data_IF_221232915685
#
_entry.id   IF_221232915685
#
_cell.length_a   1.000
_cell.length_b   1.000
_cell.length_c   1.000
_cell.angle_alpha   90.00
_cell.angle_beta   90.00
_cell.angle_gamma   90.00
#
_symmetry.space_group_name_H-M   'P 1'
#
loop_
_entity.id
_entity.type
_entity.pdbx_description
1 polymer ?
#
# COMPACT_ATOMS: atom_id res chain seq x y z
N UNK A 1 36.97 -59.02 40.45
CA UNK A 1 38.27 -58.22 41.29
C UNK A 1 37.78 -56.44 40.89
N UNK A 2 38.13 -55.69 42.47
CA UNK A 2 38.40 -54.23 42.33
C UNK A 2 36.90 -53.77 42.15
N UNK A 3 36.53 -52.62 42.76
CA UNK A 3 35.87 -51.30 42.93
C UNK A 3 37.15 -50.24 42.59
N UNK A 4 36.54 -49.50 41.77
CA UNK A 4 36.94 -47.95 42.46
C UNK A 4 35.74 -46.72 41.98
N UNK A 5 35.55 -46.08 42.88
CA UNK A 5 34.69 -44.69 42.98
C UNK A 5 35.65 -43.63 43.22
N UNK A 6 35.83 -42.54 42.51
CA UNK A 6 36.82 -41.52 43.01
C UNK A 6 35.58 -39.92 42.34
N UNK A 7 35.35 -39.46 43.35
CA UNK A 7 34.81 -37.97 43.71
C UNK A 7 36.53 -36.84 43.98
N UNK A 8 35.94 -35.45 43.33
CA UNK A 8 36.36 -34.52 43.97
C UNK A 8 35.99 -33.04 42.66
N UNK A 9 35.13 -32.62 43.39
CA UNK A 9 35.49 -31.20 43.89
C UNK A 9 36.45 -30.18 43.71
N UNK A 10 35.71 -29.07 43.28
CA UNK A 10 36.28 -27.51 43.88
C UNK A 10 34.93 -26.49 43.59
N UNK A 11 34.16 -26.09 44.33
CA UNK A 11 34.50 -25.10 44.90
C UNK A 11 35.37 -23.50 44.44
N UNK A 12 34.55 -22.78 44.21
CA UNK A 12 34.11 -21.22 45.02
C UNK A 12 35.57 -20.72 44.78
N UNK A 13 35.08 -19.24 44.54
CA UNK A 13 35.82 -18.51 44.38
C UNK A 13 34.94 -16.79 43.38
N UNK A 14 33.78 -16.29 44.09
CA UNK A 14 33.87 -14.77 44.96
C UNK A 14 34.70 -13.70 44.53
N UNK A 15 34.11 -12.61 44.76
CA UNK A 15 34.74 -11.28 44.46
C UNK A 15 34.25 -10.42 43.22
N UNK A 16 33.24 -9.60 43.49
CA UNK A 16 32.24 -9.09 44.08
C UNK A 16 32.99 -7.38 43.89
N UNK A 17 32.90 -6.36 43.38
CA UNK A 17 32.48 -4.80 43.12
C UNK A 17 31.20 -4.15 42.70
N UNK A 18 30.76 -4.35 44.10
CA UNK A 18 29.48 -2.87 44.02
C UNK A 18 30.12 -1.73 43.08
N UNK A 19 28.71 -0.99 42.27
CA UNK A 19 28.41 0.71 42.12
C UNK A 19 27.13 0.38 42.31
N UNK A 20 26.67 1.09 43.36
CA UNK A 20 25.14 2.07 42.41
C UNK A 20 25.92 3.04 41.92
N UNK A 21 24.72 3.78 41.56
CA UNK A 21 24.78 4.93 41.58
C UNK A 21 23.39 5.67 41.70
N UNK A 22 22.64 5.60 42.40
CA UNK A 22 21.07 5.94 42.94
C UNK A 22 21.21 7.72 41.51
N UNK A 23 20.21 7.60 40.56
CA UNK A 23 19.80 9.22 40.38
C UNK A 23 18.61 9.17 40.97
N UNK A 24 18.37 10.34 42.04
CA UNK A 24 17.83 10.68 42.60
C UNK A 24 17.10 11.45 41.77
N UNK A 25 15.53 11.37 41.74
CA UNK A 25 14.61 12.63 41.76
C UNK A 25 14.76 14.28 41.31
N UNK A 26 14.26 14.59 40.28
CA UNK A 26 14.55 16.12 40.27
C UNK A 26 12.80 16.43 39.61
N UNK A 27 11.99 16.98 40.65
CA UNK A 27 10.75 17.32 40.63
C UNK A 27 11.09 18.93 40.18
N UNK A 28 10.91 19.17 39.58
CA UNK A 28 10.35 20.50 39.72
C UNK A 28 8.88 20.93 39.00
N UNK A 29 8.11 21.19 39.71
CA UNK A 29 6.61 22.29 39.95
C UNK A 29 7.55 23.83 39.41
N UNK A 30 6.97 24.03 38.01
CA UNK A 30 6.71 25.93 38.12
C UNK A 30 5.54 25.92 38.08
N UNK A 31 4.07 26.36 39.13
CA UNK A 31 2.66 26.78 38.56
C UNK A 31 3.03 28.45 38.38
N UNK A 32 2.64 28.69 37.68
CA UNK A 32 2.29 29.73 37.28
C UNK A 32 1.07 30.26 36.44
N UNK A 33 0.06 30.77 37.64
CA UNK A 33 -1.31 31.44 37.04
C UNK A 33 -0.83 32.84 36.43
N UNK A 34 -1.67 32.96 35.11
CA UNK A 34 -1.90 34.30 34.71
C UNK A 34 -3.48 34.09 33.56
N UNK A 35 -4.04 34.38 34.41
CA UNK A 35 -6.01 33.96 34.04
C UNK A 35 -5.80 35.79 32.86
N UNK A 36 -6.50 34.97 31.63
CA UNK A 36 -7.36 36.29 31.02
C UNK A 36 -8.21 36.33 30.59
N UNK A 37 -9.14 36.64 30.43
CA UNK A 37 -10.54 36.47 29.74
C UNK A 37 -10.39 36.91 28.59
N UNK A 38 -11.35 35.96 27.67
CA UNK A 38 -12.70 36.84 26.67
C UNK A 38 -13.55 35.92 26.23
N UNK A 39 -14.67 36.51 26.24
CA UNK A 39 -15.68 36.06 26.21
C UNK A 39 -15.83 35.39 24.72
N UNK A 40 -16.85 34.48 24.20
CA UNK A 40 -17.97 34.03 23.40
C UNK A 40 -18.75 34.90 23.17
N UNK A 41 -19.12 35.78 22.29
CA UNK A 41 -20.48 36.11 21.91
C UNK A 41 -20.61 35.55 19.84
N UNK A 42 -21.56 34.33 20.09
CA UNK A 42 -22.78 33.87 19.22
C UNK A 42 -22.73 34.17 17.88
N UNK A 43 -22.80 33.15 17.09
CA UNK A 43 -23.93 32.77 16.14
C UNK A 43 -24.36 34.14 14.82
N UNK A 44 -24.16 33.81 13.85
CA UNK A 44 -24.49 34.64 12.74
C UNK A 44 -24.13 33.48 11.54
N UNK A 45 -25.43 32.20 11.40
CA UNK A 45 -25.53 31.53 10.52
C UNK A 45 -26.63 32.52 9.27
N UNK A 46 -25.94 32.86 8.35
CA UNK A 46 -26.76 33.29 7.26
C UNK A 46 -27.11 32.34 6.12
N UNK A 47 -28.60 32.04 6.34
CA UNK A 47 -29.19 32.15 5.30
C UNK A 47 -28.62 32.06 4.24
N UNK A 48 -28.32 30.98 3.09
CA UNK A 48 -28.84 30.98 1.68
C UNK A 48 -30.47 31.24 1.23
N UNK A 49 -30.43 32.84 0.50
CA UNK A 49 -31.51 33.16 -0.05
C UNK A 49 -30.93 34.06 -1.11
N UNK A 50 -31.12 34.16 -2.74
CA UNK A 50 -31.44 35.30 -3.59
C UNK A 50 -30.17 35.28 -3.85
N UNK A 51 -29.34 34.59 -4.54
CA UNK A 51 -28.71 34.93 -6.24
C UNK A 51 -29.22 35.00 -6.97
N UNK A 52 -30.28 35.92 -7.43
CA UNK A 52 -31.52 36.37 -8.46
C UNK A 52 -30.68 35.92 -9.93
N UNK A 53 -30.95 35.22 -11.00
CA UNK A 53 -30.73 35.03 -12.06
C UNK A 53 -30.67 36.18 -13.38
N UNK A 54 -31.36 37.05 -12.64
CA UNK A 54 -31.49 38.25 -13.47
C UNK A 54 -30.21 39.38 -13.83
N UNK A 55 -29.16 39.77 -13.17
CA UNK A 55 -27.88 39.87 -13.32
C UNK A 55 -27.12 39.97 -14.45
N UNK A 56 -27.55 38.40 -15.08
CA UNK A 56 -26.65 37.98 -16.30
C UNK A 56 -26.52 38.69 -17.44
N UNK A 57 -27.74 39.58 -17.46
CA UNK A 57 -28.41 40.55 -18.89
C UNK A 57 -28.09 41.29 -19.58
N UNK A 58 -26.44 42.11 -18.70
CA UNK A 58 -26.47 43.32 -19.27
C UNK A 58 -25.38 43.72 -19.45
N UNK A 59 -24.65 42.24 -19.78
CA UNK A 59 -23.04 42.16 -20.55
C UNK A 59 -23.43 41.77 -21.84
N UNK A 60 -24.45 41.71 -22.10
CA UNK A 60 -25.18 40.56 -24.36
C UNK A 60 -25.08 42.35 -25.09
N UNK A 61 -24.96 43.58 -24.45
CA UNK A 61 -25.30 44.47 -25.26
C UNK A 61 -24.53 45.42 -25.86
N UNK A 62 -23.34 45.33 -26.73
CA UNK A 62 -22.77 45.83 -28.08
C UNK A 62 -21.79 46.53 -28.26
N UNK A 63 -21.06 46.72 -29.46
CA UNK A 63 -21.71 46.35 -31.06
C UNK A 63 -20.08 45.85 -31.70
N UNK A 64 -20.32 45.08 -32.86
CA UNK A 64 -19.53 44.96 -34.09
C UNK A 64 -18.56 44.50 -33.95
N UNK A 65 -17.88 43.23 -34.56
CA UNK A 65 -17.53 43.11 -35.68
C UNK A 65 -17.36 42.01 -36.93
N UNK A 66 -17.68 42.07 -38.22
CA UNK A 66 -17.43 41.02 -39.09
C UNK A 66 -18.58 39.45 -39.35
N UNK A 67 -19.47 39.97 -40.33
CA UNK A 67 -20.59 39.36 -40.60
C UNK A 67 -19.02 38.41 -41.69
N UNK A 68 -18.79 37.32 -41.75
CA UNK A 68 -18.09 36.29 -42.47
C UNK A 68 -18.93 35.50 -42.36
N UNK A 69 -19.62 35.56 -43.87
CA UNK A 69 -20.11 34.58 -44.53
C UNK A 69 -19.20 33.23 -44.05
N UNK A 70 -19.19 32.51 -43.23
CA UNK A 70 -18.68 31.42 -43.18
C UNK A 70 -19.21 29.75 -44.44
N UNK A 71 -18.40 29.89 -45.37
CA UNK A 71 -18.62 28.83 -46.17
C UNK A 71 -18.67 27.30 -45.46
N UNK A 72 -19.41 26.93 -45.03
CA UNK A 72 -19.28 25.86 -44.79
C UNK A 72 -19.35 24.43 -45.94
N UNK A 73 -17.90 24.08 -46.08
CA UNK A 73 -17.28 23.41 -46.51
C UNK A 73 -17.52 22.14 -46.05
N UNK A 74 -19.03 21.35 -47.34
CA UNK A 74 -19.15 20.25 -47.01
C UNK A 74 -18.10 19.02 -46.67
N UNK A 75 -18.18 18.46 -45.57
CA UNK A 75 -17.18 17.12 -44.70
C UNK A 75 -17.77 16.14 -45.95
N UNK A 76 -16.34 16.03 -46.47
CA UNK A 76 -17.03 14.60 -47.24
C UNK A 76 -16.57 13.46 -46.64
N UNK A 77 -17.65 12.56 -46.44
CA UNK A 77 -17.73 11.51 -45.44
C UNK A 77 -16.94 10.42 -46.35
N UNK A 78 -16.51 9.70 -46.38
CA UNK A 78 -16.04 8.85 -47.01
C UNK A 78 -16.90 7.50 -46.28
N UNK A 79 -17.51 7.40 -47.26
CA UNK A 79 -18.32 5.71 -47.26
C UNK A 79 -17.85 4.76 -46.74
N UNK A 80 -18.00 4.24 -45.44
CA UNK A 80 -17.33 2.78 -44.90
C UNK A 80 -17.58 1.82 -45.77
N UNK A 81 -16.48 1.58 -46.73
CA UNK A 81 -16.85 0.58 -47.22
C UNK A 81 -17.14 -0.84 -46.68
N UNK A 82 -18.40 -1.24 -46.46
CA UNK A 82 -18.06 -2.52 -45.65
C UNK A 82 -17.58 -3.84 -46.39
N UNK A 83 -16.43 -3.64 -46.65
CA UNK A 83 -15.93 -4.84 -47.69
C UNK A 83 -14.40 -5.59 -47.28
N UNK A 84 -14.08 -5.25 -45.86
CA UNK A 84 -13.48 -6.24 -45.45
C UNK A 84 -13.47 -6.82 -44.52
N UNK A 85 -13.57 -7.98 -44.66
CA UNK A 85 -13.83 -9.25 -43.35
C UNK A 85 -12.63 -8.89 -42.82
N UNK A 86 -12.95 -7.78 -41.74
CA UNK A 86 -11.68 -7.19 -40.76
C UNK A 86 -12.53 -8.61 -39.60
N UNK A 87 -11.56 -10.02 -39.94
CA UNK A 87 -11.00 -10.83 -38.76
C UNK A 87 -10.51 -9.80 -38.16
N UNK A 88 -10.98 -9.07 -36.65
CA UNK A 88 -9.66 -8.52 -35.65
C UNK A 88 -8.58 -9.78 -35.89
N UNK A 89 -7.85 -9.55 -36.27
CA UNK A 89 -6.57 -9.81 -36.11
C UNK A 89 -6.17 -9.10 -34.86
N UNK A 90 -6.88 -9.25 -33.50
CA UNK A 90 -6.44 -8.33 -32.99
C UNK A 90 -5.18 -8.64 -32.65
N UNK A 91 -4.97 -7.08 -32.75
CA UNK A 91 -3.36 -6.74 -32.36
C UNK A 91 -2.75 -7.62 -31.22
N UNK A 92 -2.62 -8.66 -31.15
CA UNK A 92 -2.03 -9.29 -29.89
C UNK A 92 -0.79 -8.48 -29.12
N UNK A 93 -0.21 -7.22 -29.56
CA UNK A 93 0.47 -6.26 -29.50
C UNK A 93 0.00 -6.14 -27.74
N UNK A 94 -1.58 -5.54 -28.20
CA UNK A 94 -1.96 -4.73 -26.96
C UNK A 94 -1.67 -5.18 -25.52
N UNK A 95 -2.12 -6.78 -25.69
CA UNK A 95 -2.93 -7.64 -24.69
C UNK A 95 -1.21 -7.57 -23.99
N UNK A 96 -0.28 -7.94 -24.92
CA UNK A 96 1.28 -7.87 -23.75
C UNK A 96 1.79 -7.05 -22.97
N UNK A 97 1.10 -5.75 -22.94
CA UNK A 97 1.75 -4.40 -22.69
C UNK A 97 0.57 -4.18 -21.59
N UNK A 98 -0.40 -5.19 -20.64
CA UNK A 98 -1.49 -4.93 -20.24
C UNK A 98 -0.69 -5.46 -18.59
N UNK A 99 -0.84 -4.46 -17.69
CA UNK A 99 -0.36 -4.14 -16.28
C UNK A 99 -0.53 -5.24 -15.38
N UNK A 100 0.14 -6.10 -14.73
CA UNK A 100 -0.07 -7.41 -13.91
C UNK A 100 0.45 -7.00 -12.40
N UNK A 101 -1.02 -6.78 -11.65
CA UNK A 101 0.09 -7.31 -10.07
C UNK A 101 0.29 -8.29 -9.49
N UNK A 102 1.57 -8.58 -9.07
CA UNK A 102 2.25 -9.73 -8.83
C UNK A 102 2.17 -9.18 -7.03
N UNK A 103 1.75 -10.90 -6.38
CA UNK A 103 1.98 -10.83 -5.07
C UNK A 103 2.92 -11.93 -4.83
N UNK A 104 3.90 -11.29 -3.94
CA UNK A 104 4.88 -12.84 -3.44
C UNK A 104 4.20 -12.19 -1.91
N UNK A 105 3.60 -13.88 -1.91
CA UNK A 105 3.22 -13.97 0.35
C UNK A 105 4.85 -14.97 0.90
N UNK A 106 5.33 -14.51 1.84
CA UNK A 106 5.77 -15.24 2.93
C UNK A 106 5.20 -16.45 3.62
N UNK A 107 3.72 -16.57 3.43
CA UNK A 107 3.06 -17.42 4.47
C UNK A 107 1.18 -16.52 4.83
N UNK A 108 1.05 -17.33 4.68
CA UNK A 108 -0.80 -17.13 5.58
C UNK A 108 -0.68 -17.39 6.68
N UNK A 109 -2.03 -17.17 7.93
CA UNK A 109 -2.44 -17.22 9.19
C UNK A 109 -3.61 -17.10 8.95
N UNK A 110 -4.32 -17.81 9.93
CA UNK A 110 -5.96 -17.29 10.56
C UNK A 110 -5.75 -17.01 12.05
N UNK A 111 -6.18 -16.41 11.96
CA UNK A 111 -6.37 -15.42 13.50
C UNK A 111 -8.31 -15.35 13.90
N UNK A 112 -8.39 -15.37 15.40
CA UNK A 112 -9.57 -14.88 15.64
C UNK A 112 -9.53 -12.99 15.35
N UNK A 113 -11.14 -12.90 15.27
CA UNK A 113 -11.13 -10.95 15.35
C UNK A 113 -10.10 -10.74 16.67
N UNK A 114 -10.50 -11.60 17.75
CA UNK A 114 -9.92 -10.33 19.41
C UNK A 114 -8.75 -10.60 19.30
N UNK A 115 -7.94 -11.68 18.27
CA UNK A 115 -6.51 -11.73 18.71
C UNK A 115 -5.75 -10.70 17.64
N UNK A 116 -6.34 -10.39 16.84
CA UNK A 116 -5.73 -9.24 15.52
C UNK A 116 -6.18 -7.74 15.94
N UNK A 117 -7.39 -7.88 16.58
CA UNK A 117 -7.40 -6.84 17.19
C UNK A 117 -6.25 -6.52 18.62
N UNK A 118 -6.30 -7.58 19.03
CA UNK A 118 -5.19 -7.10 20.05
C UNK A 118 -3.50 -7.38 19.48
N UNK A 119 -2.94 -7.32 18.13
CA UNK A 119 -1.73 -7.00 17.85
C UNK A 119 -1.66 -5.26 17.81
N UNK A 120 -0.20 -5.37 18.16
CA UNK A 120 0.68 -3.89 18.77
C UNK A 120 1.77 -3.99 18.37
N UNK A 121 2.42 -3.48 18.43
CA UNK A 121 3.75 -2.94 17.96
C UNK A 121 4.70 -3.76 18.61
N UNK A 122 5.40 -4.57 17.84
CA UNK A 122 6.02 -5.69 18.14
C UNK A 122 5.92 -6.86 18.07
N UNK A 123 4.25 -7.46 18.20
CA UNK A 123 3.58 -8.75 17.67
C UNK A 123 4.09 -9.34 16.89
N UNK A 124 4.20 -10.71 17.09
CA UNK A 124 5.26 -11.18 16.44
C UNK A 124 3.95 -12.77 16.07
N UNK A 125 3.66 -12.71 14.87
CA UNK A 125 2.86 -13.86 14.09
C UNK A 125 2.73 -14.86 13.27
N UNK A 126 2.99 -16.02 13.87
CA UNK A 126 3.29 -17.06 13.65
C UNK A 126 2.40 -17.43 12.06
N UNK A 127 3.41 -18.00 10.98
CA UNK A 127 2.87 -17.99 9.64
C UNK A 127 2.72 -20.05 9.64
N UNK A 128 1.54 -20.14 8.80
CA UNK A 128 1.63 -21.75 8.97
C UNK A 128 2.84 -22.55 7.88
N UNK A 129 3.81 -21.42 7.11
CA UNK A 129 4.57 -21.82 6.44
C UNK A 129 5.89 -21.95 7.08
N UNK A 130 6.76 -23.90 6.51
CA UNK A 130 7.51 -23.66 7.47
C UNK A 130 8.73 -23.09 6.61
N UNK A 131 9.92 -23.16 7.49
CA UNK A 131 10.81 -22.52 7.58
C UNK A 131 11.94 -23.00 6.43
N UNK A 132 12.58 -22.38 5.57
CA UNK A 132 13.25 -23.17 4.39
C UNK A 132 12.64 -23.59 2.93
N UNK A 133 10.97 -23.47 2.98
CA UNK A 133 10.43 -23.51 1.64
C UNK A 133 10.17 -22.15 0.72
N UNK A 134 10.14 -22.07 -0.24
CA UNK A 134 10.28 -21.09 -0.97
C UNK A 134 8.78 -20.19 -1.26
N UNK A 135 8.63 -18.91 -0.99
CA UNK A 135 7.56 -18.22 -0.76
C UNK A 135 6.42 -18.57 -2.31
N UNK A 136 5.78 -18.69 -2.26
CA UNK A 136 4.21 -18.17 -2.90
C UNK A 136 4.32 -16.87 -3.67
N UNK A 137 4.04 -17.21 -5.12
CA UNK A 137 4.01 -15.87 -5.92
C UNK A 137 2.58 -15.91 -7.01
N UNK A 138 2.00 -14.95 -6.07
CA UNK A 138 0.67 -15.09 -7.18
C UNK A 138 0.40 -14.07 -8.01
N UNK A 139 -0.28 -14.42 -9.05
CA UNK A 139 -0.67 -13.19 -10.16
C UNK A 139 -2.25 -13.22 -10.39
N UNK A 140 -3.00 -11.37 -9.92
CA UNK A 140 -4.12 -11.82 -10.01
C UNK A 140 -4.79 -13.00 -8.89
N UNK A 141 -4.54 -13.52 -7.59
CA UNK A 141 -4.85 -14.22 -7.05
C UNK A 141 -4.70 -15.58 -7.40
N UNK A 142 -3.99 -16.03 -8.68
CA UNK A 142 -3.46 -17.35 -8.84
C UNK A 142 -1.95 -17.74 -8.77
N UNK A 143 -1.19 -19.17 -8.47
CA UNK A 143 -0.18 -19.41 -7.84
C UNK A 143 0.56 -19.71 -8.85
N UNK A 144 1.82 -19.00 -9.25
CA UNK A 144 2.02 -19.25 -10.82
C UNK A 144 3.32 -19.35 -10.73
N UNK A 145 4.23 -19.56 -9.90
CA UNK A 145 5.92 -19.51 -9.44
C UNK A 145 5.92 -19.81 -7.79
N UNK A 146 6.69 -20.27 -7.20
CA UNK A 146 7.57 -20.24 -6.24
C UNK A 146 9.07 -19.77 -6.51
N UNK A 147 9.25 -19.17 -5.21
CA UNK A 147 10.82 -18.61 -5.12
C UNK A 147 11.18 -18.22 -3.86
N UNK A 148 12.73 -17.77 -3.84
CA UNK A 148 13.37 -17.45 -2.55
C UNK A 148 13.81 -15.80 -2.84
N UNK A 149 13.67 -15.49 -1.27
CA UNK A 149 13.83 -13.80 -0.88
C UNK A 149 15.92 -13.87 -1.21
N UNK A 150 15.86 -12.84 -1.91
CA UNK A 150 17.35 -12.54 -2.41
C UNK A 150 17.47 -10.79 -2.22
N UNK A 151 18.74 -10.50 -2.03
CA UNK A 151 18.87 -8.90 -1.95
C UNK A 151 19.67 -8.64 -3.08
N UNK A 152 19.46 -8.11 -3.75
CA UNK A 152 20.38 -7.30 -5.11
C UNK A 152 20.20 -5.39 -4.82
N UNK A 153 21.23 -5.00 -4.91
CA UNK A 153 21.60 -3.63 -5.12
C UNK A 153 20.90 -2.73 -3.84
N UNK A 154 21.21 -3.37 -1.91
CA UNK A 154 20.53 -3.45 -1.01
C UNK A 154 18.53 -3.29 -1.21
N UNK A 155 18.15 -3.96 -2.69
CA UNK A 155 16.60 -3.86 -2.55
C UNK A 155 16.41 -5.41 -2.32
N UNK A 156 15.59 -5.70 -1.73
CA UNK A 156 14.67 -7.15 -1.80
C UNK A 156 14.20 -7.40 -3.30
N UNK A 157 14.57 -8.84 -3.98
CA UNK A 157 14.12 -9.64 -4.89
C UNK A 157 14.14 -10.69 -4.70
N UNK A 158 12.96 -11.28 -5.77
CA UNK A 158 12.61 -12.96 -5.81
C UNK A 158 13.40 -13.39 -6.30
N UNK A 159 13.92 -14.52 -6.66
CA UNK A 159 14.46 -15.50 -7.71
C UNK A 159 13.34 -16.33 -7.74
N UNK A 160 12.96 -16.48 -8.96
CA UNK A 160 12.29 -17.74 -9.07
C UNK A 160 12.56 -19.34 -9.01
N UNK A 161 12.43 -20.14 -8.22
CA UNK A 161 12.52 -21.82 -8.16
C UNK A 161 12.08 -22.51 -8.95
N UNK A 162 10.30 -22.18 -9.22
CA UNK A 162 9.70 -22.70 -10.22
C UNK A 162 8.77 -22.25 -10.75
N UNK A 163 7.98 -22.48 -11.68
CA UNK A 163 7.20 -21.63 -12.59
C UNK A 163 6.34 -22.33 -13.79
N UNK A 164 5.14 -22.10 -13.67
CA UNK A 164 4.06 -22.56 -14.92
C UNK A 164 5.20 -22.13 -15.80
N UNK A 165 4.53 -23.33 -16.74
CA UNK A 165 4.32 -23.09 -17.96
C UNK A 165 3.97 -21.58 -19.16
N UNK A 166 4.14 -21.11 -19.53
CA UNK A 166 4.18 -19.96 -20.78
C UNK A 166 2.16 -20.31 -21.25
N UNK A 167 1.53 -20.56 -21.68
CA UNK A 167 0.42 -21.81 -22.21
C UNK A 167 -0.03 -21.57 -20.79
N UNK A 168 0.01 -21.95 -19.78
CA UNK A 168 -0.24 -22.10 -18.41
C UNK A 168 -0.85 -20.79 -17.51
N UNK A 169 0.46 -20.54 -17.64
CA UNK A 169 -0.25 -18.67 -17.41
C UNK A 169 -1.28 -17.91 -17.72
N UNK A 170 -1.48 -18.18 -18.96
CA UNK A 170 -2.13 -17.32 -19.72
C UNK A 170 -3.61 -18.14 -19.38
N UNK A 171 -4.09 -19.12 -19.16
CA UNK A 171 -4.74 -20.10 -18.89
C UNK A 171 -5.32 -19.38 -17.37
N UNK A 172 -4.75 -19.37 -16.70
CA UNK A 172 -4.49 -18.75 -15.27
C UNK A 172 -5.04 -17.70 -14.93
N UNK A 173 -4.70 -16.75 -16.41
CA UNK A 173 -5.01 -15.63 -16.24
C UNK A 173 -6.13 -14.97 -16.79
N UNK A 174 -7.02 -16.23 -17.36
CA UNK A 174 -8.84 -15.79 -17.74
C UNK A 174 -9.36 -15.44 -16.47
#
# INVERSE_FOLDING_TARGET
>A
MKRLNTMSENEQNDEGVKNGEDISANGKKDEVEASSQNESPKEDVKSDEDISWDDVKDELETPAMSSQKQEVSSVNFQELEMGGSVSPELDLGFILDLPLTLTAELGRTQLLIGELLQLGHGSVVELAKLTGEPMDIFVNSRLIARGEVVMVNDKYGVRLTDVVSPAERVTKLR
#
